data_IF_003879837210
#
_entry.id   IF_003879837210
#
_cell.length_a   1.000
_cell.length_b   1.000
_cell.length_c   1.000
_cell.angle_alpha   90.00
_cell.angle_beta   90.00
_cell.angle_gamma   90.00
#
_symmetry.space_group_name_H-M   'P 1'
#
loop_
_entity.id
_entity.type
_entity.pdbx_description
1 polymer ?
#
# COMPACT_ATOMS: atom_id res chain seq x y z
N UNK A 1 -22.52 -32.36 3.08
CA UNK A 1 -22.20 -30.86 2.61
C UNK A 1 -21.18 -31.13 3.18
N UNK A 2 -19.78 -30.49 3.10
CA UNK A 2 -18.93 -30.05 3.80
C UNK A 2 -19.25 -28.93 5.44
N UNK A 3 -18.53 -30.02 6.33
CA UNK A 3 -19.12 -28.66 7.70
C UNK A 3 -18.69 -27.40 7.29
N UNK A 4 -17.90 -26.57 6.69
CA UNK A 4 -16.83 -25.59 6.52
C UNK A 4 -18.60 -24.73 5.56
N UNK A 5 -19.06 -25.54 4.57
CA UNK A 5 -20.27 -25.13 3.93
C UNK A 5 -21.17 -24.81 4.41
N UNK A 6 -21.82 -25.61 5.32
CA UNK A 6 -23.07 -25.46 6.31
C UNK A 6 -22.90 -24.45 6.88
N UNK A 7 -21.56 -24.21 7.58
CA UNK A 7 -21.30 -22.67 8.68
C UNK A 7 -21.40 -22.00 7.84
N UNK A 8 -21.18 -21.39 6.85
CA UNK A 8 -20.98 -20.28 5.69
C UNK A 8 -22.79 -20.11 5.65
N UNK A 9 -23.36 -21.43 5.13
CA UNK A 9 -24.57 -21.21 4.77
C UNK A 9 -25.91 -20.85 5.84
N UNK A 10 -25.53 -20.91 7.38
CA UNK A 10 -25.73 -20.56 8.65
C UNK A 10 -25.55 -19.37 8.70
N UNK A 11 -24.33 -18.41 8.22
CA UNK A 11 -23.82 -17.28 8.82
C UNK A 11 -23.79 -16.51 8.17
N UNK A 12 -23.98 -16.19 6.45
CA UNK A 12 -23.95 -15.66 5.29
C UNK A 12 -24.78 -14.12 5.60
N UNK A 13 -25.49 -13.85 6.26
CA UNK A 13 -26.58 -12.71 6.99
C UNK A 13 -26.03 -11.79 7.33
N UNK A 14 -25.33 -12.35 8.77
CA UNK A 14 -24.20 -11.32 9.56
C UNK A 14 -23.10 -11.09 8.97
N UNK A 15 -22.48 -12.02 8.19
CA UNK A 15 -20.94 -11.26 7.43
C UNK A 15 -21.40 -10.57 6.45
N UNK A 16 -22.50 -10.75 5.63
CA UNK A 16 -22.72 -9.54 4.97
C UNK A 16 -23.19 -8.48 5.45
N UNK A 17 -23.76 -8.22 6.11
CA UNK A 17 -24.06 -7.38 7.03
C UNK A 17 -23.44 -6.43 6.89
N UNK A 18 -23.71 -4.89 7.33
CA UNK A 18 -23.34 -3.98 7.01
C UNK A 18 -22.14 -4.09 8.31
N UNK A 19 -22.47 -4.42 9.40
CA UNK A 19 -21.54 -4.81 10.61
C UNK A 19 -20.26 -6.14 10.69
N UNK A 20 -20.87 -6.93 9.56
CA UNK A 20 -19.83 -8.17 9.45
C UNK A 20 -19.03 -7.54 8.49
N UNK A 21 -19.30 -6.65 7.67
CA UNK A 21 -18.36 -6.13 6.46
C UNK A 21 -17.45 -4.96 7.18
N UNK A 22 -17.79 -4.29 8.24
CA UNK A 22 -17.41 -3.15 9.04
C UNK A 22 -16.04 -4.10 9.58
N UNK A 23 -16.32 -5.08 10.39
CA UNK A 23 -15.77 -6.24 10.86
C UNK A 23 -14.53 -6.62 10.55
N UNK A 24 -15.13 -7.52 8.85
CA UNK A 24 -14.17 -8.38 8.15
C UNK A 24 -12.97 -6.77 7.82
N UNK A 25 -13.22 -6.32 7.35
CA UNK A 25 -12.45 -4.51 6.73
C UNK A 25 -11.62 -4.35 7.35
N UNK A 26 -11.35 -4.36 8.89
CA UNK A 26 -11.00 -3.14 9.86
C UNK A 26 -9.86 -4.65 10.27
N UNK A 27 -10.25 -6.11 10.07
CA UNK A 27 -9.05 -7.14 10.18
C UNK A 27 -8.31 -7.18 9.31
N UNK A 28 -8.88 -7.30 8.00
CA UNK A 28 -8.43 -6.72 6.87
C UNK A 28 -7.36 -5.44 6.59
N UNK A 29 -7.58 -4.76 7.40
CA UNK A 29 -6.82 -3.67 7.78
C UNK A 29 -5.98 -3.31 8.41
N UNK A 30 -6.02 -3.80 9.46
CA UNK A 30 -5.13 -3.69 10.92
C UNK A 30 -4.03 -4.84 10.43
N UNK A 31 -4.21 -5.84 9.69
CA UNK A 31 -3.34 -6.78 9.38
C UNK A 31 -2.22 -6.61 8.00
N UNK A 32 -3.05 -5.36 7.17
CA UNK A 32 -2.56 -5.06 6.00
C UNK A 32 -1.10 -4.16 6.57
N UNK A 33 -0.04 -4.98 6.70
CA UNK A 33 1.37 -3.87 6.89
C UNK A 33 0.85 -2.56 6.00
N UNK A 34 0.96 -1.80 6.38
CA UNK A 34 1.60 -0.09 5.83
C UNK A 34 2.89 -0.43 5.42
N UNK A 35 2.49 -0.81 3.80
CA UNK A 35 3.67 -1.03 3.11
C UNK A 35 4.17 0.77 3.63
N UNK A 36 5.56 0.70 3.82
CA UNK A 36 6.14 1.98 3.95
C UNK A 36 6.06 2.87 2.61
N UNK A 37 5.96 3.85 2.37
CA UNK A 37 5.71 4.90 1.30
C UNK A 37 7.22 4.85 0.48
N UNK A 38 7.75 4.29 0.94
CA UNK A 38 8.80 4.04 -0.28
C UNK A 38 8.27 3.89 -1.79
N UNK A 39 8.04 4.60 -2.47
CA UNK A 39 7.68 4.99 -3.82
C UNK A 39 9.41 4.39 -4.47
N UNK A 40 8.73 3.37 -4.93
CA UNK A 40 10.02 2.26 -5.68
C UNK A 40 10.17 2.96 -7.16
N UNK A 41 10.72 4.01 -7.11
CA UNK A 41 11.26 4.60 -8.31
C UNK A 41 12.29 4.22 -8.85
N UNK A 42 12.33 3.78 -10.26
CA UNK A 42 13.07 3.47 -10.98
C UNK A 42 13.54 4.41 -11.87
N UNK A 43 14.78 5.46 -11.33
CA UNK A 43 15.15 6.56 -12.54
C UNK A 43 15.89 6.03 -13.58
N UNK A 44 15.70 5.60 -14.64
CA UNK A 44 16.52 5.27 -16.12
C UNK A 44 17.23 6.62 -16.32
N UNK A 45 18.79 6.33 -16.23
CA UNK A 45 20.30 7.26 -16.59
C UNK A 45 20.24 7.14 -18.33
N UNK A 46 20.40 8.32 -18.92
CA UNK A 46 21.30 8.29 -20.01
C UNK A 46 22.90 8.50 -19.89
N UNK A 47 23.29 8.95 -21.20
CA UNK A 47 25.08 8.92 -21.73
C UNK A 47 25.09 10.05 -20.77
N UNK A 48 26.13 10.47 -20.00
CA UNK A 48 26.55 12.25 -19.36
C UNK A 48 25.02 12.87 -18.19
N UNK A 49 23.83 11.71 -17.52
CA UNK A 49 23.17 12.38 -17.01
C UNK A 49 23.81 12.26 -15.34
N UNK A 50 23.17 13.39 -14.69
CA UNK A 50 23.06 12.98 -13.10
C UNK A 50 21.89 12.71 -12.71
N UNK A 51 21.18 11.39 -12.38
CA UNK A 51 20.23 11.20 -11.80
C UNK A 51 19.81 11.44 -10.00
N UNK A 52 18.80 12.61 -9.61
CA UNK A 52 18.83 12.65 -8.47
C UNK A 52 17.50 12.34 -8.02
N UNK A 53 17.43 10.99 -6.92
CA UNK A 53 16.04 10.85 -6.29
C UNK A 53 16.27 11.16 -4.89
N UNK A 54 15.45 12.34 -4.67
CA UNK A 54 15.26 12.39 -3.21
C UNK A 54 13.50 11.90 -2.84
N UNK A 55 13.27 11.71 -1.39
CA UNK A 55 11.63 11.88 -1.05
C UNK A 55 11.45 13.31 -0.47
N UNK A 56 12.59 14.14 -0.10
CA UNK A 56 12.24 15.03 0.69
C UNK A 56 13.21 16.69 -0.23
N UNK A 57 13.62 17.16 0.58
CA UNK A 57 14.31 18.73 -0.07
C UNK A 57 15.78 17.96 -0.70
N UNK A 58 15.92 18.77 -1.79
CA UNK A 58 17.29 18.56 -2.10
C UNK A 58 17.89 20.12 -2.52
N UNK A 59 19.02 20.22 -2.28
CA UNK A 59 19.84 21.43 -2.04
C UNK A 59 21.11 21.28 -3.20
N UNK A 60 21.53 22.11 -4.42
CA UNK A 60 22.84 22.10 -5.02
C UNK A 60 22.71 23.74 -5.33
N UNK A 61 24.33 23.46 -5.25
CA UNK A 61 24.99 25.03 -5.26
C UNK A 61 26.26 24.65 -6.26
N UNK A 62 25.95 25.07 -8.13
CA UNK A 62 26.95 24.91 -8.59
C UNK A 62 28.23 25.83 -8.60
N UNK A 63 28.86 25.21 -8.76
CA UNK A 63 30.55 26.12 -8.88
C UNK A 63 29.98 27.78 -9.98
N UNK A 64 29.17 28.00 -10.85
CA UNK A 64 28.98 29.15 -11.06
C UNK A 64 27.44 29.47 -11.05
N UNK A 65 26.73 28.85 -9.86
CA UNK A 65 25.55 29.70 -9.47
C UNK A 65 26.34 30.94 -8.62
N UNK A 66 25.30 32.37 -9.42
CA UNK A 66 25.82 33.83 -8.89
C UNK A 66 24.60 33.93 -7.88
#
# INVERSE_FOLDING_TARGET
>A
MDTITEWINSNYTWIFSGIGVLIIGSIITFFKKKSSNVINRSQRSGNNSTNIQAGGNVEFTQKNDK
#
